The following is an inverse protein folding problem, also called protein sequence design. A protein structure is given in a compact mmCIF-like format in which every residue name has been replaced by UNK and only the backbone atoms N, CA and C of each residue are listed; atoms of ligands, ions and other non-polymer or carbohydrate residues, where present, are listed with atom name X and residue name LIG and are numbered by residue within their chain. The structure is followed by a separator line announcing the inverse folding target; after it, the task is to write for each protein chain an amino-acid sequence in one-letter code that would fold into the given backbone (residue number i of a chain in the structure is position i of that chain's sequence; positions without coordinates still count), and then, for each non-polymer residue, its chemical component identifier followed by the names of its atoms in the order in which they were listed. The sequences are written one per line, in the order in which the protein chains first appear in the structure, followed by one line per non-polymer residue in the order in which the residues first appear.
data_IF_396861670395
#
_entry.id   IF_396861670395
#
_cell.length_a   1.000
_cell.length_b   1.000
_cell.length_c   1.000
_cell.angle_alpha   90.00
_cell.angle_beta   90.00
_cell.angle_gamma   90.00
#
_symmetry.space_group_name_H-M   'P 1'
#
loop_
_entity.id
_entity.type
_entity.pdbx_description
1 polymer ?
#
# COMPACT_ATOMS: atom_id res chain seq x y z
N UNK A 1 -5.45 -2.39 -24.52
CA UNK A 1 -7.29 -1.97 -24.29
C UNK A 1 -6.28 -0.52 -23.34
N UNK A 2 -7.18 0.06 -22.99
CA UNK A 2 -6.84 1.80 -22.28
C UNK A 2 -7.64 1.13 -20.62
N UNK A 3 -6.48 1.02 -19.94
CA UNK A 3 -6.50 0.90 -18.50
C UNK A 3 -6.64 2.36 -17.23
N UNK A 4 -6.98 2.57 -17.12
CA UNK A 4 -7.48 3.95 -15.69
C UNK A 4 -6.92 3.52 -14.75
N UNK A 5 -5.97 3.77 -13.90
CA UNK A 5 -5.86 3.74 -12.39
C UNK A 5 -5.93 4.85 -11.57
N UNK A 6 -6.75 4.87 -10.85
CA UNK A 6 -7.24 5.06 -9.77
C UNK A 6 -6.17 4.85 -8.23
N UNK A 7 -5.07 5.23 -7.79
CA UNK A 7 -4.35 5.56 -6.40
C UNK A 7 -4.13 6.43 -5.89
N UNK A 8 -3.91 6.64 -4.63
CA UNK A 8 -3.64 7.85 -3.65
C UNK A 8 -2.03 8.12 -4.06
N UNK A 9 -1.17 6.86 -4.15
CA UNK A 9 0.30 7.42 -3.94
C UNK A 9 0.41 6.51 -5.01
N UNK A 10 1.20 7.55 -6.25
CA UNK A 10 1.97 7.27 -7.20
C UNK A 10 3.30 7.67 -7.20
N UNK A 11 4.24 7.61 -8.29
CA UNK A 11 5.55 8.52 -8.26
C UNK A 11 5.34 9.76 -7.41
N UNK A 12 6.58 10.48 -6.99
CA UNK A 12 8.04 9.95 -6.55
C UNK A 12 7.72 8.93 -4.99
N UNK A 13 7.02 8.33 -4.86
CA UNK A 13 6.18 7.46 -3.37
C UNK A 13 7.30 6.86 -4.08
N UNK A 14 7.90 5.79 -2.67
CA UNK A 14 8.25 4.37 -2.52
C UNK A 14 7.81 3.98 -1.70
N UNK A 15 6.93 3.31 -1.90
CA UNK A 15 5.78 2.38 -0.94
C UNK A 15 6.18 0.97 -0.88
N UNK A 16 5.89 -0.07 -0.48
CA UNK A 16 5.74 -1.31 -0.63
C UNK A 16 5.08 -2.08 -1.76
N UNK A 17 4.53 -1.23 -2.37
CA UNK A 17 3.69 -1.85 -3.17
C UNK A 17 4.04 -1.07 -5.13
N UNK A 18 5.12 0.08 -4.80
CA UNK A 18 4.92 0.27 -5.88
C UNK A 18 5.89 -0.08 -6.97
N UNK A 19 6.96 -1.22 -6.17
CA UNK A 19 7.62 -1.93 -7.38
C UNK A 19 7.17 -2.98 -7.86
N UNK A 20 5.67 -3.50 -7.30
CA UNK A 20 4.95 -4.48 -8.19
C UNK A 20 3.93 -3.62 -9.25
N UNK A 21 3.73 -2.55 -8.92
CA UNK A 21 2.65 -1.84 -9.67
C UNK A 21 3.96 -0.73 -10.47
N UNK A 22 4.32 -0.54 -10.83
CA UNK A 22 5.67 0.00 -11.45
C UNK A 22 5.81 -1.26 -12.50
N UNK A 23 6.18 -1.86 -12.35
CA UNK A 23 6.36 -3.42 -12.74
C UNK A 23 5.47 -3.75 -13.98
N UNK A 24 4.11 -4.14 -13.33
CA UNK A 24 3.08 -4.68 -13.65
C UNK A 24 2.44 -3.55 -14.85
N UNK A 25 2.46 -2.09 -14.80
CA UNK A 25 2.14 -1.13 -15.70
C UNK A 25 3.21 -1.00 -16.91
N UNK A 26 4.28 -1.36 -16.49
CA UNK A 26 5.35 -0.90 -17.27
C UNK A 26 4.94 -2.80 -18.48
N UNK A 27 4.82 -3.59 -17.55
CA UNK A 27 4.72 -5.20 -19.06
C UNK A 27 3.70 -4.93 -19.61
N UNK A 28 2.37 -4.34 -18.80
CA UNK A 28 1.00 -3.68 -19.52
C UNK A 28 0.94 -3.01 -20.82
N UNK A 29 2.12 -1.73 -21.03
CA UNK A 29 2.23 -0.91 -21.61
C UNK A 29 3.34 -1.91 -22.89
N UNK A 30 3.91 -2.56 -22.35
CA UNK A 30 4.97 -3.18 -23.60
C UNK A 30 4.38 -4.55 -24.03
N UNK A 31 3.12 -4.80 -23.13
CA UNK A 31 1.71 -5.97 -24.35
C UNK A 31 1.41 -4.81 -25.05
N UNK A 32 1.17 -3.55 -25.34
CA UNK A 32 0.23 -2.54 -26.12
C UNK A 32 -0.63 -1.87 -25.40
N UNK A 33 -1.09 -2.26 -23.87
CA UNK A 33 -1.33 -1.43 -23.22
C UNK A 33 -1.59 -0.07 -23.34
N UNK A 34 -2.65 1.02 -22.77
CA UNK A 34 -2.92 2.61 -22.64
C UNK A 34 -2.68 2.75 -21.35
N UNK A 35 -1.69 3.03 -20.24
CA UNK A 35 -2.21 3.32 -18.90
C UNK A 35 -2.38 5.02 -18.81
N UNK A 36 -3.86 5.06 -18.27
CA UNK A 36 -4.00 6.34 -17.58
C UNK A 36 -3.48 6.00 -15.94
N UNK A 37 -2.77 6.99 -15.69
CA UNK A 37 -3.20 6.92 -13.76
C UNK A 37 -3.85 8.44 -13.85
N UNK A 38 -4.69 8.15 -12.45
CA UNK A 38 -5.16 9.34 -11.52
C UNK A 38 -4.26 9.00 -9.85
N UNK A 39 -3.76 10.22 -10.01
CA UNK A 39 -2.96 10.05 -8.45
C UNK A 39 -2.93 11.40 -7.87
N UNK A 40 -2.71 11.49 -6.65
CA UNK A 40 -2.48 13.15 -5.99
C UNK A 40 -1.16 13.39 -6.27
N UNK A 41 -0.63 14.67 -6.17
CA UNK A 41 -0.09 15.69 -6.03
C UNK A 41 0.95 15.06 -4.89
N UNK A 42 1.86 15.32 -4.54
CA UNK A 42 3.24 14.77 -3.78
C UNK A 42 2.88 15.35 -2.51
N UNK A 43 2.36 14.77 -1.40
CA UNK A 43 2.23 15.17 -0.10
C UNK A 43 2.71 13.91 0.82
N UNK A 44 3.13 14.25 1.89
CA UNK A 44 4.01 13.25 2.92
C UNK A 44 5.19 12.84 2.31
N UNK A 45 6.18 12.64 3.81
CA UNK A 45 6.24 11.82 5.20
C UNK A 45 7.49 13.07 5.65
N UNK A 46 7.27 13.17 6.88
CA UNK A 46 8.53 13.92 7.75
C UNK A 46 9.56 14.81 7.12
N UNK A 47 8.96 15.86 6.51
CA UNK A 47 10.11 16.66 5.50
C UNK A 47 10.08 16.42 3.82
N UNK A 48 9.58 17.51 3.30
CA UNK A 48 9.33 19.17 3.13
C UNK A 48 8.47 19.33 2.67
N UNK A 49 7.31 19.80 2.70
CA UNK A 49 6.10 20.41 1.35
C UNK A 49 7.04 21.18 0.66
N UNK A 50 7.98 21.67 0.91
CA UNK A 50 9.07 22.82 0.14
C UNK A 50 9.17 22.14 -0.66
N UNK A 51 9.18 21.06 -0.98
CA UNK A 51 10.31 19.98 -2.03
C UNK A 51 9.08 19.54 -4.10
N UNK A 52 7.73 21.02 -3.95
CA UNK A 52 7.26 20.65 -5.18
C UNK A 52 6.42 21.93 -5.15
N UNK A 53 7.09 23.22 -4.94
CA UNK A 53 7.02 24.15 -5.51
C UNK A 53 6.03 24.17 -7.01
N UNK A 54 6.30 23.40 -7.84
CA UNK A 54 5.65 23.40 -8.89
C UNK A 54 4.28 23.14 -9.15
N UNK A 55 3.57 21.93 -7.80
CA UNK A 55 2.45 22.06 -7.46
C UNK A 55 1.80 23.03 -6.83
N UNK A 56 1.81 24.04 -6.35
CA UNK A 56 1.03 24.75 -5.44
C UNK A 56 0.18 25.59 -6.71
N UNK A 57 -0.48 25.96 -5.81
CA UNK A 57 -2.07 26.29 -6.09
C UNK A 57 -3.02 25.28 -7.51
N UNK A 58 -2.62 24.18 -7.73
CA UNK A 58 -2.76 23.75 -8.73
C UNK A 58 -4.07 22.70 -8.26
N UNK A 59 -5.18 22.39 -9.10
CA UNK A 59 -5.88 21.46 -8.61
C UNK A 59 -5.97 20.05 -9.26
N UNK A 60 -5.40 20.44 -10.69
CA UNK A 60 -4.96 19.27 -11.51
C UNK A 60 -3.98 19.75 -12.32
N UNK A 61 -2.97 18.45 -12.72
CA UNK A 61 -1.92 18.61 -13.70
C UNK A 61 -1.72 17.28 -15.06
N UNK A 62 -1.96 17.70 -15.65
CA UNK A 62 -1.74 16.35 -16.95
C UNK A 62 0.06 16.12 -17.31
N UNK A 63 0.43 14.96 -17.06
CA UNK A 63 2.07 14.65 -17.26
C UNK A 63 2.10 13.13 -17.52
N UNK A 64 3.28 13.25 -17.56
CA UNK A 64 3.60 11.44 -18.18
C UNK A 64 4.62 10.83 -17.11
N UNK A 65 4.56 9.56 -16.98
CA UNK A 65 5.03 8.20 -16.22
C UNK A 65 5.80 7.39 -17.45
N UNK A 66 6.80 7.69 -18.41
CA UNK A 66 7.37 7.08 -19.02
C UNK A 66 6.14 6.84 -20.25
N UNK A 67 5.53 6.41 -20.91
CA UNK A 67 4.65 6.21 -21.86
C UNK A 67 2.99 6.42 -21.10
N UNK A 68 2.94 6.40 -19.82
CA UNK A 68 1.64 6.30 -19.00
C UNK A 68 1.04 7.87 -18.90
N UNK A 69 0.09 7.74 -19.42
CA UNK A 69 -0.52 9.32 -18.97
C UNK A 69 -0.68 9.17 -17.73
N UNK A 70 0.15 10.54 -16.88
CA UNK A 70 0.05 10.66 -15.38
C UNK A 70 -1.20 11.89 -14.87
N UNK A 71 -2.17 12.01 -14.52
CA UNK A 71 -3.04 13.40 -13.69
C UNK A 71 -3.00 12.89 -12.32
N UNK A 72 -2.34 14.15 -12.09
CA UNK A 72 -1.91 14.73 -10.70
C UNK A 72 -3.05 15.38 -10.52
N UNK A 73 -3.73 15.11 -9.36
CA UNK A 73 -5.20 15.56 -8.53
C UNK A 73 -4.82 16.35 -7.04
N UNK A 74 -5.51 17.22 -6.82
CA UNK A 74 -5.77 17.88 -5.88
C UNK A 74 -5.85 16.83 -4.46
N UNK A 75 -5.17 17.27 -3.80
CA UNK A 75 -4.98 16.57 -2.25
C UNK A 75 -5.01 17.44 -0.87
N UNK A 76 -5.98 17.43 0.22
CA UNK A 76 -5.37 18.23 1.39
C UNK A 76 -4.42 17.65 2.31
N UNK A 77 -3.26 18.31 2.16
CA UNK A 77 -1.77 17.50 2.99
C UNK A 77 -0.93 18.29 3.67
N UNK A 78 -1.99 18.72 4.43
CA UNK A 78 -1.21 20.07 5.86
C UNK A 78 0.23 18.86 6.24
N UNK A 79 1.22 20.14 6.75
CA UNK A 79 2.37 19.35 7.59
C UNK A 79 1.78 19.34 9.38
N UNK A 80 1.54 17.94 9.78
CA UNK A 80 1.02 17.76 10.63
C UNK A 80 2.47 18.08 11.93
N UNK A 81 1.85 19.26 12.81
CA UNK A 81 2.59 19.63 14.10
C UNK A 81 2.15 18.61 15.18
N UNK A 82 1.21 18.69 15.33
CA UNK A 82 0.34 18.25 16.83
C UNK A 82 -0.48 16.68 16.32
N UNK A 83 -0.86 16.11 17.36
CA UNK A 83 -1.03 14.57 17.19
C UNK A 83 -2.65 14.46 17.05
N UNK A 84 -3.14 15.81 17.97
CA UNK A 84 -4.82 15.97 18.50
C UNK A 84 -5.68 15.79 17.09
N UNK A 85 -5.18 16.57 15.83
CA UNK A 85 -6.36 16.39 14.56
C UNK A 85 -6.05 15.50 13.72
N UNK A 86 -4.98 14.79 14.03
CA UNK A 86 -3.97 13.89 12.77
C UNK A 86 -5.04 12.79 12.05
N UNK A 87 -6.18 11.98 12.63
CA UNK A 87 -7.29 11.84 11.82
C UNK A 87 -7.98 12.20 11.62
N UNK A 88 -8.62 13.54 11.71
CA UNK A 88 -9.34 14.34 11.25
C UNK A 88 -8.33 14.59 10.02
N UNK A 89 -7.31 15.41 10.04
CA UNK A 89 -6.60 15.74 8.77
C UNK A 89 -6.25 14.26 7.78
N UNK A 90 -5.96 13.54 8.23
CA UNK A 90 -5.97 11.71 7.63
C UNK A 90 -7.43 11.71 6.69
N UNK A 91 -8.52 11.90 7.12
CA UNK A 91 -10.08 11.66 7.12
C UNK A 91 -10.11 12.92 5.97
N UNK A 92 -9.84 13.97 5.78
CA UNK A 92 -9.55 15.21 5.05
C UNK A 92 -8.71 14.68 3.71
N UNK A 93 -7.80 14.52 3.89
CA UNK A 93 -6.73 13.97 2.79
C UNK A 93 -7.79 13.30 1.99
N UNK A 94 -7.63 11.66 2.86
CA UNK A 94 -8.68 10.78 1.71
C UNK A 94 -9.82 11.47 1.24
N UNK A 95 -10.69 12.05 1.42
CA UNK A 95 -11.69 12.38 1.17
C UNK A 95 -11.55 14.09 0.11
N UNK A 96 -10.51 14.49 0.28
CA UNK A 96 -10.27 15.99 -0.92
C UNK A 96 -9.52 14.67 -1.83
N UNK A 97 -9.00 13.68 -1.85
CA UNK A 97 -8.53 13.25 -2.69
C UNK A 97 -9.54 12.62 -4.03
N UNK A 98 -10.54 12.33 -3.13
CA UNK A 98 -11.42 10.83 -3.94
C UNK A 98 -12.53 11.72 -4.96
N UNK A 99 -12.17 13.09 -4.15
CA UNK A 99 -13.53 14.31 -4.83
C UNK A 99 -12.75 14.66 -6.22
N UNK A 100 -11.31 14.71 -6.11
CA UNK A 100 -10.61 15.23 -7.06
C UNK A 100 -10.13 13.94 -7.72
N UNK A 101 -9.64 13.00 -7.18
CA UNK A 101 -9.93 11.73 -8.65
C UNK A 101 -10.85 11.37 -9.35
N UNK A 102 -12.00 11.50 -8.68
CA UNK A 102 -13.56 11.39 -9.49
C UNK A 102 -13.34 12.13 -10.35
N UNK A 103 -13.64 13.52 -10.03
CA UNK A 103 -13.64 14.69 -11.34
C UNK A 103 -12.46 14.93 -12.18
N UNK A 104 -11.15 14.24 -11.87
CA UNK A 104 -10.09 14.01 -12.91
C UNK A 104 -10.10 12.50 -13.56
N UNK A 105 -10.83 11.49 -12.83
CA UNK A 105 -11.37 10.54 -13.81
C UNK A 105 -12.23 10.31 -14.74
N UNK A 106 -13.54 11.31 -14.69
CA UNK A 106 -14.52 11.67 -15.16
C UNK A 106 -13.99 12.45 -16.43
N UNK A 107 -13.61 13.49 -16.13
CA UNK A 107 -12.99 14.77 -17.03
C UNK A 107 -11.56 15.19 -17.76
N UNK A 108 -10.87 14.13 -16.98
CA UNK A 108 -9.45 14.34 -17.71
C UNK A 108 -8.82 13.11 -18.12
N UNK A 109 -9.59 11.55 -17.69
CA UNK A 109 -8.67 10.29 -17.99
C UNK A 109 -8.99 10.07 -19.84
N UNK A 110 -9.73 10.61 -20.33
CA UNK A 110 -10.30 10.61 -21.77
C UNK A 110 -11.23 8.90 -21.77
N UNK A 111 -11.54 8.66 -23.01
CA UNK A 111 -12.32 7.13 -23.08
C UNK A 111 -11.12 5.63 -22.64
N UNK A 112 -12.16 5.12 -21.62
CA UNK A 112 -10.93 4.54 -21.15
C UNK A 112 -11.87 2.62 -20.93
N UNK A 113 -11.23 1.44 -21.06
CA UNK A 113 -12.07 0.74 -21.23
C UNK A 113 -12.48 -0.52 -19.62
N UNK A 114 -11.45 -0.07 -19.05
CA UNK A 114 -11.66 -0.77 -17.33
C UNK A 114 -11.08 0.10 -16.58
N UNK A 115 -11.05 -0.06 -15.13
CA UNK A 115 -10.64 0.93 -13.86
C UNK A 115 -9.94 -0.49 -12.60
N UNK A 116 -8.33 0.16 -12.87
CA UNK A 116 -7.91 -0.38 -11.76
C UNK A 116 -7.58 0.23 -10.32
N UNK A 117 -8.17 -0.02 -9.38
CA UNK A 117 -8.10 0.53 -8.23
C UNK A 117 -7.70 -0.44 -7.34
N UNK A 118 -6.17 -0.32 -6.55
CA UNK A 118 -5.95 -0.45 -5.09
C UNK A 118 -6.44 -0.25 -3.80
N UNK A 119 -6.46 -1.19 -3.09
CA UNK A 119 -7.37 -1.09 -1.95
C UNK A 119 -5.90 -0.42 -1.27
N UNK A 120 -4.96 -0.30 -1.30
CA UNK A 120 -3.96 0.40 -0.33
C UNK A 120 -2.91 1.31 -0.49
N UNK A 121 -2.67 2.52 -0.15
CA UNK A 121 -3.99 3.47 1.01
C UNK A 121 -4.31 4.10 -0.50
N UNK A 122 -6.10 4.42 -0.20
CA UNK A 122 -6.92 4.35 0.76
C UNK A 122 -7.91 3.11 -0.22
N UNK A 123 -8.97 2.16 1.24
CA UNK A 123 -9.68 1.76 1.01
C UNK A 123 -10.94 2.47 -0.44
N UNK A 124 -10.92 3.16 0.15
CA UNK A 124 -11.68 4.85 -0.69
C UNK A 124 -11.32 4.86 -2.22
N UNK A 125 -10.16 4.21 -2.65
CA UNK A 125 -9.67 3.80 -4.25
C UNK A 125 -10.97 3.29 -4.97
N UNK A 126 -11.19 2.36 -4.23
CA UNK A 126 -13.01 1.73 -4.84
C UNK A 126 -13.86 2.48 -5.04
N UNK A 127 -14.13 3.58 -3.83
CA UNK A 127 -15.35 4.47 -4.35
C UNK A 127 -15.22 5.35 -5.18
N UNK A 128 -13.59 5.85 -5.30
CA UNK A 128 -13.33 6.53 -6.52
C UNK A 128 -13.84 5.89 -7.92
N UNK A 129 -13.52 4.57 -8.27
CA UNK A 129 -13.32 3.75 -9.52
C UNK A 129 -15.18 3.21 -9.68
N UNK A 130 -15.77 2.84 -8.56
CA UNK A 130 -17.37 3.24 -8.89
C UNK A 130 -17.36 4.59 -9.06
N UNK A 131 -17.28 5.39 -9.01
CA UNK A 131 -18.22 6.76 -9.57
C UNK A 131 -17.90 6.95 -10.64
N UNK A 132 -16.53 6.95 -11.22
CA UNK A 132 -15.66 6.78 -12.53
C UNK A 132 -16.56 5.85 -13.04
N UNK A 133 -16.40 4.99 -13.02
CA UNK A 133 -17.40 3.52 -13.56
C UNK A 133 -18.68 3.75 -13.78
N UNK A 134 -19.45 3.86 -13.07
CA UNK A 134 -21.03 4.75 -13.04
C UNK A 134 -20.83 5.63 -14.19
N UNK A 135 -20.54 6.67 -13.84
CA UNK A 135 -20.26 7.72 -15.13
C UNK A 135 -19.43 7.58 -16.52
N UNK A 136 -18.40 7.28 -16.23
CA UNK A 136 -18.62 7.03 -17.87
C UNK A 136 -18.97 4.84 -18.41
N UNK A 137 -19.37 4.52 -17.53
CA UNK A 137 -20.25 3.29 -18.00
C UNK A 137 -19.24 2.04 -18.37
N UNK A 138 -18.28 2.04 -17.55
CA UNK A 138 -16.97 0.83 -17.51
C UNK A 138 -16.99 0.22 -16.57
N UNK A 139 -16.72 -1.09 -16.41
CA UNK A 139 -16.11 -1.65 -15.51
C UNK A 139 -15.17 -1.27 -14.62
N UNK A 140 -15.13 -1.95 -13.22
CA UNK A 140 -13.38 -1.82 -12.49
C UNK A 140 -13.43 -2.98 -11.91
N UNK A 141 -11.89 -3.15 -11.50
CA UNK A 141 -11.29 -4.98 -11.04
C UNK A 141 -10.74 -3.52 -9.74
N UNK A 142 -10.84 -4.09 -8.47
CA UNK A 142 -10.73 -3.88 -7.23
C UNK A 142 -9.46 -5.30 -6.91
N UNK A 143 -8.46 -4.68 -6.62
CA UNK A 143 -7.09 -5.28 -5.80
C UNK A 143 -6.48 -5.18 -4.32
N UNK A 144 -7.20 -5.72 -3.82
CA UNK A 144 -7.26 -5.73 -2.26
C UNK A 144 -5.55 -6.40 -1.64
N UNK A 145 -4.78 -5.87 -1.03
CA UNK A 145 -3.37 -6.02 -1.06
C UNK A 145 -3.35 -6.05 0.53
N UNK A 146 -4.40 -5.51 1.48
CA UNK A 146 -4.66 -5.24 2.64
C UNK A 146 -6.19 -5.58 2.98
N UNK A 147 -6.75 -6.55 4.15
CA UNK A 147 -7.81 -6.34 4.57
C UNK A 147 -8.16 -5.80 5.65
N UNK A 148 -8.44 -3.76 5.92
CA UNK A 148 -8.68 -3.10 6.03
C UNK A 148 -10.24 -2.94 5.86
N UNK A 149 -11.18 -2.25 6.74
CA UNK A 149 -11.05 -2.33 8.26
C UNK A 149 -10.40 -3.31 9.60
N UNK A 150 -10.79 -4.36 8.73
CA UNK A 150 -10.43 -5.90 9.84
C UNK A 150 -9.10 -5.76 10.62
N UNK A 151 -8.46 -5.35 9.58
CA UNK A 151 -6.37 -5.82 10.88
C UNK A 151 -6.95 -4.32 11.63
N UNK A 152 -6.86 -3.15 11.41
CA UNK A 152 -7.08 -2.41 12.14
C UNK A 152 -8.46 -2.54 13.44
N UNK A 153 -9.47 -3.20 13.37
CA UNK A 153 -10.28 -3.50 14.77
C UNK A 153 -9.65 -4.81 15.10
N UNK A 154 -8.96 -5.65 14.53
CA UNK A 154 -8.45 -6.70 15.66
C UNK A 154 -7.00 -6.40 16.20
N UNK A 155 -6.18 -5.38 15.57
CA UNK A 155 -4.86 -5.02 16.32
C UNK A 155 -5.47 -3.80 17.67
N UNK A 156 -6.70 -3.73 17.36
CA UNK A 156 -6.92 -2.28 18.57
C UNK A 156 -7.08 -1.03 18.15
N UNK A 157 -6.32 -0.88 17.14
CA UNK A 157 -5.80 0.59 16.31
C UNK A 157 -7.24 1.01 15.74
N UNK A 158 -7.87 0.50 15.14
CA UNK A 158 -9.46 1.27 15.39
C UNK A 158 -10.57 0.84 16.34
N UNK A 159 -11.26 1.64 17.01
CA UNK A 159 -12.22 1.32 18.13
C UNK A 159 -13.39 2.30 18.07
N UNK A 160 -13.79 3.08 17.48
CA UNK A 160 -14.68 3.68 17.40
C UNK A 160 -15.43 2.88 16.32
N UNK A 161 -16.45 2.46 17.05
CA UNK A 161 -18.18 1.83 16.28
C UNK A 161 -18.94 1.96 14.85
N UNK A 162 -18.86 3.17 15.21
CA UNK A 162 -19.33 4.44 14.11
C UNK A 162 -18.75 3.95 12.64
N UNK A 163 -17.18 4.72 13.14
CA UNK A 163 -15.79 4.70 11.61
C UNK A 163 -16.15 3.15 10.94
N UNK A 164 -15.87 1.97 12.17
CA UNK A 164 -15.63 1.12 11.73
C UNK A 164 -17.09 0.51 10.97
N UNK A 165 -18.45 0.82 11.26
CA UNK A 165 -19.79 0.47 10.32
C UNK A 165 -19.81 1.36 9.31
N UNK A 166 -18.61 2.52 8.90
CA UNK A 166 -19.17 3.39 8.02
C UNK A 166 -18.01 2.37 7.14
N UNK A 167 -16.56 2.20 7.57
CA UNK A 167 -15.84 1.99 6.52
C UNK A 167 -15.92 0.03 6.53
N UNK A 168 -16.59 -0.78 6.68
CA UNK A 168 -17.01 -1.91 6.38
C UNK A 168 -18.63 -1.99 5.13
N UNK A 169 -19.02 -1.06 5.11
CA UNK A 169 -20.66 -0.25 4.42
C UNK A 169 -19.65 0.13 2.72
N UNK A 170 -18.51 1.00 3.24
CA UNK A 170 -17.68 1.22 2.40
C UNK A 170 -16.97 -0.21 1.54
N UNK A 171 -16.09 -1.29 2.02
CA UNK A 171 -16.12 -2.27 1.83
C UNK A 171 -16.84 -3.22 1.14
N UNK A 172 -18.23 -3.16 1.78
CA UNK A 172 -19.41 -4.24 1.25
C UNK A 172 -19.44 -3.66 -0.42
N UNK A 173 -19.46 -2.04 -0.18
CA UNK A 173 -20.25 -1.54 -1.45
C UNK A 173 -18.95 -1.52 -3.05
N UNK A 174 -17.93 -1.46 -2.00
CA UNK A 174 -16.94 -1.35 -3.19
C UNK A 174 -16.63 -3.07 -3.87
N UNK A 175 -16.42 -4.18 -2.86
CA UNK A 175 -16.65 -5.46 -3.04
C UNK A 175 -18.43 -6.14 -3.97
N UNK A 176 -18.96 -5.59 -3.99
CA UNK A 176 -20.00 -5.57 -4.51
C UNK A 176 -20.19 -5.24 -5.84
N UNK A 177 -19.89 -3.94 -6.11
CA UNK A 177 -19.61 -3.32 -7.42
C UNK A 177 -18.28 -3.43 -8.10
N UNK A 178 -17.62 -4.15 -7.76
CA UNK A 178 -16.62 -4.54 -8.84
C UNK A 178 -16.64 -5.53 -9.39
N UNK A 179 -16.53 -5.90 -10.96
CA UNK A 179 -16.38 -6.62 -11.59
C UNK A 179 -15.70 -7.94 -11.37
N UNK A 180 -14.41 -7.70 -10.61
CA UNK A 180 -13.43 -8.50 -10.58
C UNK A 180 -13.03 -7.97 -9.10
N UNK A 181 -12.86 -9.16 -7.89
CA UNK A 181 -11.77 -8.48 -7.15
C UNK A 181 -10.37 -9.49 -7.05
N UNK A 182 -9.47 -8.85 -7.37
CA UNK A 182 -8.17 -9.36 -6.99
C UNK A 182 -7.46 -9.64 -5.84
N UNK A 183 -6.81 -10.89 -5.23
CA UNK A 183 -6.37 -10.91 -3.84
C UNK A 183 -5.17 -11.60 -4.20
N UNK A 184 -4.22 -11.50 -2.98
CA UNK A 184 -2.95 -11.92 -3.35
C UNK A 184 -2.52 -13.58 -2.66
N UNK A 185 -3.66 -13.99 -1.85
CA UNK A 185 -3.71 -15.19 -1.22
C UNK A 185 -4.73 -15.98 -1.34
N UNK A 186 -4.88 -16.87 -1.11
CA UNK A 186 -5.94 -18.04 -0.71
C UNK A 186 -6.75 -17.41 1.05
N UNK A 187 -6.01 -17.43 1.53
CA UNK A 187 -5.96 -16.94 3.17
C UNK A 187 -7.04 -15.57 3.41
N UNK A 188 -6.68 -14.76 2.12
CA UNK A 188 -7.70 -13.41 1.89
C UNK A 188 -8.70 -13.81 0.88
N UNK A 189 -8.55 -14.75 -0.13
CA UNK A 189 -9.91 -15.24 -0.95
C UNK A 189 -11.33 -15.77 -0.36
N UNK A 190 -10.56 -16.83 1.24
CA UNK A 190 -11.66 -17.19 1.97
C UNK A 190 -12.16 -16.14 3.03
N UNK A 191 -11.24 -15.23 3.34
CA UNK A 191 -11.85 -14.69 4.09
C UNK A 191 -12.82 -13.94 3.70
N UNK A 192 -12.66 -12.90 1.79
CA UNK A 192 -13.63 -12.15 1.38
C UNK A 192 -15.00 -13.27 1.10
N UNK A 193 -15.04 -14.89 0.68
CA UNK A 193 -15.88 -15.24 0.94
C UNK A 193 -16.47 -15.56 2.14
N UNK A 194 -16.04 -15.76 3.24
CA UNK A 194 -17.08 -15.49 4.57
C UNK A 194 -17.51 -13.94 4.90
N UNK A 195 -17.08 -12.90 4.05
CA UNK A 195 -17.98 -11.82 3.87
C UNK A 195 -18.73 -11.90 3.48
N UNK A 196 -19.05 -12.69 2.14
CA UNK A 196 -20.27 -13.01 0.96
C UNK A 196 -20.01 -12.17 0.12
N UNK A 197 -18.46 -12.08 -0.67
CA UNK A 197 -17.86 -11.92 -2.10
C UNK A 197 -18.51 -12.89 -2.73
N UNK A 198 -18.94 -12.31 -3.52
CA UNK A 198 -19.44 -13.67 -4.66
C UNK A 198 -17.87 -14.44 -5.34
N UNK A 199 -17.47 -15.84 -5.46
CA UNK A 199 -16.78 -16.54 -5.49
C UNK A 199 -15.92 -16.27 -7.46
N UNK A 200 -17.51 -15.89 -8.08
CA UNK A 200 -16.59 -15.67 -9.40
C UNK A 200 -16.00 -14.39 -9.66
N UNK A 201 -16.48 -13.53 -8.62
CA UNK A 201 -15.66 -12.23 -8.81
C UNK A 201 -13.99 -12.23 -8.31
N UNK A 202 -14.18 -13.28 -7.77
CA UNK A 202 -12.75 -13.43 -6.53
C UNK A 202 -11.55 -13.61 -7.70
N UNK A 203 -10.38 -13.84 -7.84
CA UNK A 203 -9.27 -13.85 -8.50
C UNK A 203 -7.81 -13.54 -7.39
N UNK A 204 -7.58 -14.64 -7.50
CA UNK A 204 -6.07 -14.78 -6.54
C UNK A 204 -4.69 -14.30 -7.64
N UNK A 205 -4.48 -13.39 -7.42
CA UNK A 205 -3.33 -13.02 -8.17
C UNK A 205 -2.08 -12.49 -7.29
N UNK A 206 -1.45 -13.64 -7.18
CA UNK A 206 0.05 -13.48 -6.33
C UNK A 206 1.17 -12.14 -6.43
N UNK A 207 1.31 -11.29 -5.40
CA UNK A 207 2.37 -10.04 -5.55
C UNK A 207 3.31 -11.14 -5.92
N UNK A 208 4.81 -10.81 -6.38
CA UNK A 208 5.96 -11.06 -7.36
C UNK A 208 6.69 -10.05 -7.12
N UNK A 209 8.14 -10.50 -7.83
CA UNK A 209 9.29 -10.20 -7.61
C UNK A 209 9.54 -9.59 -8.97
N UNK A 210 10.74 -8.79 -9.25
CA UNK A 210 11.33 -9.01 -10.33
C UNK A 210 12.94 -10.19 -9.93
N UNK A 211 12.74 -11.24 -10.28
CA UNK A 211 13.50 -12.09 -10.55
C UNK A 211 15.18 -11.78 -11.13
N UNK A 212 14.60 -11.13 -12.03
CA UNK A 212 16.29 -10.12 -12.28
C UNK A 212 16.98 -9.72 -11.26
N UNK A 213 16.22 -8.94 -10.71
CA UNK A 213 16.67 -8.21 -9.42
C UNK A 213 17.34 -8.59 -8.21
N UNK A 214 16.37 -9.56 -7.78
CA UNK A 214 16.83 -10.65 -7.25
C UNK A 214 16.79 -12.40 -7.23
N UNK A 215 17.55 -12.62 -6.85
CA UNK A 215 18.57 -14.01 -7.41
C UNK A 215 19.33 -14.24 -6.45
N UNK A 216 19.62 -15.67 -5.96
CA UNK A 216 19.95 -16.42 -5.23
C UNK A 216 21.56 -15.46 -5.19
N UNK A 217 22.03 -15.25 -4.35
CA UNK A 217 23.58 -14.68 -4.42
C UNK A 217 24.49 -15.59 -2.73
N UNK A 218 25.76 -15.37 -3.42
CA UNK A 218 26.69 -15.51 -2.16
C UNK A 218 26.36 -15.27 -0.52
N UNK A 219 26.45 -16.43 0.36
CA UNK A 219 26.39 -15.86 1.51
C UNK A 219 27.30 -14.92 1.76
N UNK A 220 28.60 -14.80 1.50
CA UNK A 220 29.70 -13.96 1.90
C UNK A 220 29.76 -13.16 1.05
N UNK A 221 29.46 -11.72 1.10
CA UNK A 221 29.33 -10.53 0.50
C UNK A 221 29.35 -9.47 1.51
N UNK A 222 29.67 -8.27 0.36
CA UNK A 222 29.73 -7.04 1.17
C UNK A 222 29.10 -6.81 2.60
N UNK A 223 27.62 -6.76 2.10
CA UNK A 223 26.75 -6.55 3.25
C UNK A 223 27.39 -7.76 4.64
N UNK A 224 27.13 -9.13 4.42
CA UNK A 224 27.71 -9.75 5.42
C UNK A 224 28.91 -9.72 6.29
N UNK A 225 29.84 -9.37 5.38
CA UNK A 225 31.42 -8.95 5.50
C UNK A 225 31.33 -7.72 7.09
N UNK A 226 30.48 -6.50 6.45
CA UNK A 226 30.33 -5.80 6.67
C UNK A 226 29.72 -5.80 8.46
N UNK A 227 28.99 -6.55 8.54
CA UNK A 227 27.90 -7.22 9.98
C UNK A 227 28.50 -8.28 10.50
N UNK A 228 29.28 -8.60 10.21
CA UNK A 228 29.91 -10.02 11.00
C UNK A 228 29.40 -11.27 10.79
N UNK A 229 28.34 -11.07 9.77
CA UNK A 229 27.34 -12.30 9.62
C UNK A 229 27.85 -13.63 8.66
N UNK A 230 29.04 -13.76 8.13
CA UNK A 230 29.68 -14.52 7.41
C UNK A 230 29.87 -15.91 8.19
N UNK A 231 30.12 -16.18 9.65
CA UNK A 231 30.28 -17.24 10.53
C UNK A 231 28.95 -17.71 11.24
N UNK A 232 27.97 -17.19 10.66
CA UNK A 232 26.76 -17.12 12.29
C UNK A 232 25.34 -17.98 10.95
N UNK A 233 24.45 -18.91 11.58
CA UNK A 233 23.24 -18.60 11.38
C UNK A 233 22.24 -17.44 11.29
N UNK A 234 22.11 -16.67 10.47
CA UNK A 234 21.59 -15.61 9.85
C UNK A 234 20.12 -16.02 10.61
N UNK A 235 19.09 -15.25 11.45
CA UNK A 235 17.86 -15.18 11.27
C UNK A 235 17.48 -13.66 10.93
N UNK A 236 17.12 -13.14 9.67
CA UNK A 236 16.52 -12.28 9.06
C UNK A 236 15.28 -11.33 8.86
N UNK A 237 15.31 -10.66 9.45
CA UNK A 237 14.20 -9.75 9.43
C UNK A 237 14.44 -8.33 8.63
N UNK A 238 13.87 -8.04 7.75
CA UNK A 238 14.16 -6.85 6.65
C UNK A 238 13.06 -6.19 6.40
N UNK A 239 12.30 -5.06 7.22
CA UNK A 239 11.16 -4.45 7.12
C UNK A 239 10.89 -3.32 7.96
N UNK A 240 9.59 -3.51 7.71
CA UNK A 240 9.26 -1.98 8.58
C UNK A 240 8.88 -2.64 10.25
N UNK A 241 8.92 -2.17 11.60
CA UNK A 241 8.58 -2.30 12.28
C UNK A 241 7.32 -1.48 12.92
N UNK A 242 6.44 -2.29 12.99
CA UNK A 242 5.15 -2.27 12.92
C UNK A 242 4.51 -3.05 14.44
N UNK A 243 3.44 -2.23 14.84
CA UNK A 243 2.19 -3.35 15.85
C UNK A 243 1.96 -4.33 15.16
N UNK A 244 1.34 -4.37 13.66
CA UNK A 244 1.09 -5.60 12.72
C UNK A 244 1.61 -6.61 12.72
N UNK A 245 3.52 -6.17 13.24
CA UNK A 245 4.30 -7.29 12.32
C UNK A 245 4.53 -8.64 13.64
N UNK A 246 4.24 -8.25 14.94
CA UNK A 246 4.27 -9.28 15.92
C UNK A 246 6.17 -9.31 16.39
N UNK A 247 7.04 -8.16 16.08
CA UNK A 247 8.36 -9.05 16.07
C UNK A 247 8.33 -9.18 17.57
N UNK A 248 7.90 -8.91 18.54
CA UNK A 248 7.95 -9.56 20.27
C UNK A 248 8.16 -10.60 20.15
N UNK A 249 7.43 -11.35 19.16
CA UNK A 249 7.39 -13.31 18.78
C UNK A 249 9.06 -13.78 18.39
N UNK A 250 9.77 -13.26 17.61
CA UNK A 250 11.05 -13.04 17.25
C UNK A 250 11.86 -12.37 18.07
N UNK A 251 11.88 -11.66 18.73
CA UNK A 251 12.09 -11.59 20.12
C UNK A 251 12.32 -12.77 21.05
N UNK A 252 11.51 -12.83 21.40
CA UNK A 252 10.77 -14.45 22.54
C UNK A 252 11.76 -15.57 21.87
N UNK A 253 11.63 -15.36 20.64
CA UNK A 253 12.89 -17.07 19.70
C UNK A 253 13.77 -17.00 19.97
N UNK A 254 14.30 -15.53 19.81
CA UNK A 254 16.12 -15.13 20.06
C UNK A 254 16.36 -15.41 21.60
N UNK A 255 15.54 -14.88 22.84
CA UNK A 255 15.76 -15.09 24.11
C UNK A 255 16.20 -16.88 24.21
N UNK A 256 14.80 -17.22 23.98
CA UNK A 256 14.16 -18.84 24.14
C UNK A 256 16.08 -19.73 23.23
N UNK A 257 16.84 -19.40 22.29
CA UNK A 257 17.51 -19.96 21.65
C UNK A 257 18.94 -19.08 21.96
N UNK A 258 18.95 -18.42 23.22
CA UNK A 258 20.53 -17.56 23.33
C UNK A 258 21.30 -18.37 23.64
N UNK A 259 21.45 -19.44 23.91
CA UNK A 259 22.31 -20.39 24.14
C UNK A 259 22.93 -20.98 22.95
N UNK A 260 22.59 -21.00 22.01
CA UNK A 260 22.87 -21.12 20.42
C UNK A 260 23.82 -20.51 19.84
N UNK A 261 25.03 -20.14 20.11
CA UNK A 261 26.17 -19.15 19.67
C UNK A 261 26.38 -18.43 18.29
N UNK A 262 26.09 -19.85 17.86
CA UNK A 262 25.82 -19.74 16.15
C UNK A 262 24.32 -18.68 15.32
N UNK A 263 23.69 -19.42 15.87
CA UNK A 263 22.28 -18.46 15.78
C UNK A 263 22.62 -16.63 16.11
N UNK A 264 22.00 -16.05 14.61
CA UNK A 264 22.48 -14.38 15.13
C UNK A 264 20.90 -14.07 14.27
N UNK A 265 20.35 -12.71 15.39
CA UNK A 265 18.96 -12.62 15.10
C UNK A 265 19.22 -11.47 14.26
N UNK A 266 19.13 -11.01 13.09
CA UNK A 266 19.07 -9.37 12.71
C UNK A 266 18.73 -8.96 12.04
N UNK A 267 18.08 -7.63 12.35
CA UNK A 267 16.43 -6.53 12.13
C UNK A 267 17.26 -5.43 11.44
N UNK A 268 17.00 -5.79 10.05
CA UNK A 268 17.57 -4.60 9.05
C UNK A 268 15.87 -3.56 8.77
N UNK A 269 15.72 -2.83 9.71
CA UNK A 269 14.71 -2.12 9.82
C UNK A 269 14.38 -0.48 10.09
N UNK A 270 13.38 -0.11 9.83
CA UNK A 270 12.65 1.25 10.57
C UNK A 270 11.30 1.13 10.77
N UNK A 271 10.56 2.09 11.92
CA UNK A 271 9.36 2.03 12.28
C UNK A 271 8.95 3.14 13.63
N UNK A 272 7.52 3.03 13.92
CA UNK A 272 7.46 3.52 14.98
C UNK A 272 7.66 2.57 16.13
N UNK A 273 7.73 1.22 16.02
CA UNK A 273 7.60 0.32 16.97
C UNK A 273 9.19 -0.39 17.72
N UNK A 274 10.43 0.47 16.84
CA UNK A 274 11.58 0.11 16.72
C UNK A 274 12.37 0.22 18.46
N UNK A 275 11.59 1.33 18.79
CA UNK A 275 12.43 1.60 20.61
C UNK A 275 12.08 0.67 21.66
N UNK A 276 10.24 0.15 21.00
CA UNK A 276 10.01 -0.77 22.00
C UNK A 276 10.19 -2.15 21.82
N UNK A 277 10.88 -2.36 20.56
CA UNK A 277 11.31 -3.97 20.46
C UNK A 277 13.36 -3.71 20.99
N UNK A 278 13.91 -2.70 20.93
CA UNK A 278 14.74 -2.55 21.67
C UNK A 278 14.49 -2.79 23.15
N UNK A 279 14.09 -2.06 23.67
CA UNK A 279 14.18 -2.26 24.49
C UNK A 279 13.74 -3.56 25.66
N UNK A 280 12.82 -3.90 24.56
CA UNK A 280 12.40 -5.75 25.18
C UNK A 280 13.54 -6.38 24.68
N UNK A 281 14.30 -6.01 23.62
CA UNK A 281 15.99 -6.85 23.60
C UNK A 281 16.45 -6.89 25.13
N UNK A 282 16.74 -5.64 25.47
CA UNK A 282 17.32 -5.10 26.96
C UNK A 282 16.96 -5.87 27.90
N UNK A 283 16.05 -5.89 28.28
CA UNK A 283 15.20 -6.45 29.49
C UNK A 283 15.12 -7.89 28.96
N UNK A 284 15.51 -8.56 28.12
CA UNK A 284 15.90 -10.16 28.10
C UNK A 284 17.48 -9.97 27.71
N UNK A 285 17.92 -9.57 28.11
CA UNK A 285 19.94 -9.81 27.76
C UNK A 285 20.21 -9.94 26.61
N UNK A 286 18.87 -9.31 25.45
CA UNK A 286 19.68 -10.10 24.24
C UNK A 286 20.11 -8.49 23.47
#
# INVERSE_FOLDING_TARGET
MRILVVMLYWYPYEGPLMPIYRASFKDLMAKGHKITIVASFPHFRKGRPETWTEYQGKFFEKTTWESATLIRSYVFGPVFKDDKFALLFRALNFVSFNISCIIAGIFMAGKQDVIFAPSSPPLTNGICAYFIGLVKKIPFIYNVQDLYPDMAVKLGILKNRAIIRALRLIEDVVYDKARKVVVISEAMKKNLLIKNVEEDKLRIISNFIDTDFITPMDKENEFSTKFDLNSKFVVLYAGNIGLPHGLEFVVHAAKVLRTHAQILFTFVSRGEYKDKIMRSCEEKGL
#
